data_IF_065625630518
#
_entry.id   IF_065625630518
#
_cell.length_a   1.000
_cell.length_b   1.000
_cell.length_c   1.000
_cell.angle_alpha   90.00
_cell.angle_beta   90.00
_cell.angle_gamma   90.00
#
_symmetry.space_group_name_H-M   'P 1'
#
loop_
_entity.id
_entity.type
_entity.pdbx_description
1 polymer ?
#
# COMPACT_ATOMS: atom_id res chain seq x y z
N UNK A 1 -23.30 -25.48 13.78
CA UNK A 1 -21.90 -25.51 13.08
C UNK A 1 -22.17 -23.72 13.21
N UNK A 2 -21.56 -23.10 13.47
CA UNK A 2 -21.44 -21.84 13.43
C UNK A 2 -20.11 -21.39 12.40
N UNK A 3 -20.59 -20.49 11.55
CA UNK A 3 -19.66 -20.13 10.38
C UNK A 3 -18.76 -19.15 11.32
N UNK A 4 -17.51 -19.33 11.99
CA UNK A 4 -16.81 -18.27 12.05
C UNK A 4 -16.05 -16.99 10.71
N UNK A 5 -17.31 -16.63 10.50
CA UNK A 5 -16.95 -15.35 9.27
C UNK A 5 -16.04 -14.16 9.98
N UNK A 6 -15.19 -14.63 10.59
CA UNK A 6 -14.09 -13.61 10.82
C UNK A 6 -13.63 -12.99 9.36
N UNK A 7 -14.48 -11.77 9.28
CA UNK A 7 -14.18 -10.86 8.32
C UNK A 7 -12.59 -10.87 8.15
N UNK A 8 -11.99 -11.43 6.98
CA UNK A 8 -10.98 -11.09 6.36
C UNK A 8 -10.60 -9.26 7.05
N UNK A 9 -9.62 -9.49 7.62
CA UNK A 9 -9.18 -8.52 7.85
C UNK A 9 -8.19 -8.14 6.98
N UNK A 10 -8.38 -6.92 6.03
CA UNK A 10 -7.80 -6.95 4.24
C UNK A 10 -6.08 -6.40 4.54
N UNK A 11 -5.92 -7.41 4.87
CA UNK A 11 -4.14 -7.39 5.32
C UNK A 11 -3.27 -7.48 3.70
N UNK A 12 -4.27 -7.14 2.59
CA UNK A 12 -3.33 -6.39 1.21
C UNK A 12 -1.99 -5.86 1.84
N UNK A 13 -0.96 -6.70 1.66
CA UNK A 13 0.33 -6.17 1.06
C UNK A 13 0.63 -5.44 0.02
N UNK A 14 0.99 -4.35 -0.32
CA UNK A 14 1.41 -3.34 -1.75
C UNK A 14 2.65 -2.99 -1.77
N UNK A 15 3.19 -3.42 -3.01
CA UNK A 15 4.15 -2.63 -3.45
C UNK A 15 3.99 -1.18 -3.52
N UNK A 16 4.97 -0.49 -3.23
CA UNK A 16 4.93 1.23 -3.21
C UNK A 16 6.40 1.89 -3.19
N UNK A 17 6.55 3.11 -3.51
CA UNK A 17 7.07 3.90 -3.44
C UNK A 17 7.06 4.63 -2.52
N UNK A 18 7.97 6.00 -1.76
CA UNK A 18 8.00 6.98 -1.04
C UNK A 18 7.66 8.27 -1.94
N UNK A 19 7.25 9.00 -1.99
CA UNK A 19 6.73 10.44 -2.62
C UNK A 19 8.04 11.22 -2.24
N UNK A 20 8.87 11.46 -3.72
CA UNK A 20 10.09 12.18 -3.55
C UNK A 20 10.12 13.49 -3.14
N UNK A 21 8.79 14.51 -3.10
CA UNK A 21 8.68 15.85 -2.98
C UNK A 21 7.85 15.49 -0.99
N UNK A 22 6.77 15.14 -1.01
CA UNK A 22 6.20 14.72 0.25
C UNK A 22 6.12 13.53 1.46
N UNK A 23 7.05 12.58 0.73
CA UNK A 23 7.83 10.89 1.61
C UNK A 23 6.21 10.49 1.78
N UNK A 24 5.11 10.62 1.09
CA UNK A 24 3.95 9.47 1.20
C UNK A 24 3.72 8.60 0.47
N UNK A 25 3.48 7.61 1.10
CA UNK A 25 3.93 6.11 0.15
C UNK A 25 2.71 6.52 -1.50
N UNK A 26 3.10 5.92 -2.29
CA UNK A 26 2.53 5.73 -3.75
C UNK A 26 2.08 4.24 -3.81
N UNK A 27 1.81 4.08 -3.36
CA UNK A 27 1.02 2.42 -3.79
C UNK A 27 1.00 2.08 -5.23
N UNK A 28 1.18 1.11 -6.52
CA UNK A 28 0.72 0.88 -7.65
C UNK A 28 0.92 -0.54 -7.97
N UNK A 29 1.45 -1.39 -6.93
CA UNK A 29 0.88 -2.55 -7.13
C UNK A 29 0.61 -3.79 -5.98
N UNK A 30 -0.27 -4.54 -6.09
CA UNK A 30 -0.56 -5.44 -5.05
C UNK A 30 0.29 -6.47 -4.81
N UNK A 31 1.43 -6.92 -3.43
CA UNK A 31 1.91 -7.48 -3.17
C UNK A 31 0.94 -9.01 -3.12
N UNK A 32 1.83 -10.01 -3.57
CA UNK A 32 0.64 -11.64 -3.49
C UNK A 32 1.53 -12.48 -3.13
N UNK A 33 2.64 -11.90 -2.91
CA UNK A 33 3.73 -12.71 -2.02
C UNK A 33 3.57 -12.78 -0.71
N UNK A 34 2.74 -12.27 0.37
CA UNK A 34 2.42 -12.05 1.26
C UNK A 34 3.17 -11.36 2.70
N UNK A 35 4.25 -10.60 1.47
CA UNK A 35 5.25 -10.05 1.97
C UNK A 35 6.49 -10.54 2.29
N UNK A 36 6.91 -11.79 1.82
CA UNK A 36 8.05 -12.41 1.46
C UNK A 36 8.13 -12.55 -0.27
N UNK A 37 9.98 -12.63 -0.25
CA UNK A 37 10.88 -12.51 -1.28
C UNK A 37 11.14 -11.15 -1.70
N UNK A 38 12.03 -11.11 -3.17
CA UNK A 38 12.42 -9.73 -3.51
C UNK A 38 11.40 -9.05 -4.39
N UNK A 39 10.91 -7.98 -4.33
CA UNK A 39 10.14 -7.34 -5.77
C UNK A 39 10.58 -7.40 -6.66
N UNK A 40 10.38 -8.05 -7.83
CA UNK A 40 10.83 -7.74 -9.22
C UNK A 40 11.03 -6.60 -9.53
N UNK A 41 12.52 -5.83 -10.09
CA UNK A 41 12.96 -5.11 -10.81
C UNK A 41 11.65 -4.49 -11.74
N UNK A 42 11.53 -3.38 -11.78
CA UNK A 42 10.31 -2.80 -12.27
C UNK A 42 11.19 -1.60 -13.88
N UNK A 43 10.97 -1.90 -15.24
CA UNK A 43 11.81 -1.89 -16.28
C UNK A 43 11.65 -0.10 -16.36
N UNK A 44 10.57 0.21 -16.16
CA UNK A 44 10.12 1.69 -16.40
C UNK A 44 8.96 2.19 -15.85
N UNK A 45 8.71 2.94 -14.38
CA UNK A 45 7.72 3.31 -13.20
C UNK A 45 7.75 4.58 -13.16
N UNK A 46 6.80 5.35 -14.17
CA UNK A 46 6.47 6.48 -13.81
C UNK A 46 4.86 6.66 -12.82
N UNK A 47 5.37 7.81 -11.81
CA UNK A 47 4.19 6.99 -10.87
C UNK A 47 4.16 8.59 -10.74
N UNK A 48 2.40 8.98 -10.07
CA UNK A 48 2.30 10.61 -9.25
C UNK A 48 1.45 10.54 -8.59
N UNK A 49 1.79 11.20 -7.34
CA UNK A 49 1.36 11.13 -5.96
C UNK A 49 0.03 10.87 -5.87
N UNK A 50 -0.75 10.51 -4.87
CA UNK A 50 -2.12 10.29 -5.08
C UNK A 50 -2.58 11.56 -3.99
N UNK A 51 -1.93 11.53 -3.62
CA UNK A 51 -2.14 12.92 -2.38
C UNK A 51 -2.87 14.44 -3.06
N UNK A 52 -3.75 14.67 -3.13
CA UNK A 52 -4.00 15.81 -3.87
C UNK A 52 -3.41 17.31 -4.06
N UNK A 53 -2.86 17.51 -2.70
CA UNK A 53 -2.05 18.99 -2.74
C UNK A 53 -0.64 18.17 -2.70
N UNK A 54 -0.08 16.97 -3.30
CA UNK A 54 1.08 16.95 -3.96
C UNK A 54 1.36 16.91 -5.15
N UNK A 55 0.49 15.92 -5.83
CA UNK A 55 0.63 15.68 -7.20
C UNK A 55 1.62 15.44 -8.22
N UNK A 56 2.73 15.57 -7.26
CA UNK A 56 3.42 15.53 -7.33
C UNK A 56 4.00 14.09 -8.92
N UNK A 57 4.65 14.06 -9.88
CA UNK A 57 4.55 13.09 -11.28
C UNK A 57 6.45 13.10 -10.98
N UNK A 58 6.80 12.03 -10.99
CA UNK A 58 8.27 11.70 -11.30
C UNK A 58 8.69 10.42 -11.37
N UNK A 59 9.89 9.71 -12.36
CA UNK A 59 10.44 8.25 -12.67
C UNK A 59 10.89 7.70 -11.12
N UNK A 60 10.27 6.50 -10.82
CA UNK A 60 10.85 5.65 -9.78
C UNK A 60 11.35 4.24 -10.18
N UNK A 61 12.13 4.21 -11.27
CA UNK A 61 12.21 2.87 -12.39
C UNK A 61 13.45 2.75 -11.18
N UNK A 62 14.38 3.47 -10.77
CA UNK A 62 15.51 3.24 -9.95
C UNK A 62 14.84 3.15 -8.22
N UNK A 63 13.95 3.78 -8.27
CA UNK A 63 13.54 4.26 -6.54
C UNK A 63 13.46 2.87 -6.03
N UNK A 64 13.97 2.66 -4.20
CA UNK A 64 13.56 1.82 -3.33
C UNK A 64 12.24 1.28 -3.35
N UNK A 65 11.86 -0.15 -4.05
CA UNK A 65 10.24 -0.67 -3.72
C UNK A 65 10.08 -1.24 -2.52
N UNK A 66 9.58 -0.53 -1.54
CA UNK A 66 9.09 -1.22 -0.45
C UNK A 66 7.35 -1.63 -0.51
N UNK A 67 7.17 -2.62 1.11
CA UNK A 67 6.34 -2.96 1.23
C UNK A 67 5.41 -2.21 2.09
N UNK A 68 4.15 -2.40 2.18
CA UNK A 68 3.03 -1.11 2.68
C UNK A 68 1.71 -2.30 2.58
N UNK A 69 0.97 -1.95 3.98
CA UNK A 69 0.23 -2.90 4.60
C UNK A 69 -1.08 -1.29 4.59
N UNK A 70 -2.12 -1.77 3.57
CA UNK A 70 -3.40 -0.73 4.41
C UNK A 70 -3.92 -1.19 5.64
N UNK A 71 -3.84 -0.56 6.74
CA UNK A 71 -4.46 -0.97 7.85
C UNK A 71 -6.27 -0.88 7.43
N UNK A 72 -7.12 -1.34 7.63
CA UNK A 72 -8.53 -1.52 7.68
C UNK A 72 -8.61 0.16 8.37
N UNK A 73 -9.47 0.87 7.95
CA UNK A 73 -9.72 2.39 8.73
C UNK A 73 -9.92 1.75 9.91
N UNK A 74 -9.41 1.81 11.35
CA UNK A 74 -9.71 1.52 12.13
C UNK A 74 -11.55 1.57 12.43
N UNK A 75 -12.26 0.53 12.44
CA UNK A 75 -13.62 0.37 12.92
C UNK A 75 -13.87 1.37 14.07
N UNK A 76 -14.50 2.42 13.98
CA UNK A 76 -14.88 2.88 15.24
C UNK A 76 -15.69 2.01 16.27
N UNK A 77 -14.52 2.20 17.55
CA UNK A 77 -15.02 1.38 18.95
C UNK A 77 -17.05 1.80 17.99
N UNK A 78 -17.71 1.06 17.69
CA UNK A 78 -18.89 0.43 18.78
C UNK A 78 -19.02 0.56 20.15
N UNK A 79 -19.04 1.58 21.12
CA UNK A 79 -18.72 1.49 22.60
C UNK A 79 -20.31 1.02 22.46
N UNK A 80 -21.25 0.15 22.62
CA UNK A 80 -22.43 -0.70 22.94
C UNK A 80 -22.17 0.13 25.13
N UNK A 81 -23.07 1.12 25.16
CA UNK A 81 -23.84 0.60 26.65
C UNK A 81 -24.93 0.67 26.35
#
# INVERSE_FOLDING_TARGET
>A
MRISQWSKVDTKWYLGVRCQKCGTPILFALDHSEGTGQPARAGKLVLTCSLAECRHQADYSTAAVSRFQKQPPAAKEAKSE
#
